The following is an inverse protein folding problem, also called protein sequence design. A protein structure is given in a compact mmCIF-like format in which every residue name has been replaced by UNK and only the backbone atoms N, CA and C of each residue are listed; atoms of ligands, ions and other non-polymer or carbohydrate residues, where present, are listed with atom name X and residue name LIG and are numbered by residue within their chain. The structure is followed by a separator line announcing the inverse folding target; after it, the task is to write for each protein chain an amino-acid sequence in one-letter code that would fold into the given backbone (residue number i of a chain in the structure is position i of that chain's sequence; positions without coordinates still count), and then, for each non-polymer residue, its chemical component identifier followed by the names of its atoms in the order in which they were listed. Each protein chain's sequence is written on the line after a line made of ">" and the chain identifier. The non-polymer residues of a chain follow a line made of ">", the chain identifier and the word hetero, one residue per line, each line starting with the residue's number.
data_IF_594960812118
#
_entry.id   IF_594960812118
#
_cell.length_a   1.000
_cell.length_b   1.000
_cell.length_c   1.000
_cell.angle_alpha   90.00
_cell.angle_beta   90.00
_cell.angle_gamma   90.00
#
_symmetry.space_group_name_H-M   'P 1'
#
loop_
_entity.id
_entity.type
_entity.pdbx_description
1 polymer ?
#
# COMPACT_ATOMS: atom_id res chain seq x y z
N UNK A 1 -71.49 17.22 -39.12
CA UNK A 1 -70.49 17.58 -38.37
C UNK A 1 -69.49 16.24 -37.23
N UNK A 2 -68.56 15.92 -37.88
CA UNK A 2 -67.95 14.75 -37.37
C UNK A 2 -66.81 15.21 -36.48
N UNK A 3 -66.89 14.34 -35.59
CA UNK A 3 -65.97 14.83 -34.34
C UNK A 3 -65.07 13.86 -34.71
N UNK A 4 -63.56 14.34 -34.83
CA UNK A 4 -62.39 12.75 -34.77
C UNK A 4 -62.25 12.96 -33.12
N UNK A 5 -62.01 12.14 -32.96
CA UNK A 5 -61.69 11.45 -31.59
C UNK A 5 -59.79 11.32 -31.71
N UNK A 6 -58.83 11.57 -30.86
CA UNK A 6 -57.83 11.80 -30.74
C UNK A 6 -57.01 10.27 -29.82
N UNK A 7 -56.42 9.36 -29.76
CA UNK A 7 -56.18 8.47 -29.13
C UNK A 7 -54.85 9.07 -28.13
N UNK A 8 -54.70 8.97 -27.22
CA UNK A 8 -54.29 9.49 -26.30
C UNK A 8 -52.89 8.30 -25.92
N UNK A 9 -52.12 8.32 -26.67
CA UNK A 9 -50.85 7.13 -26.43
C UNK A 9 -50.21 7.37 -25.36
N UNK A 10 -50.48 6.73 -24.20
CA UNK A 10 -49.49 6.20 -22.79
C UNK A 10 -47.82 6.21 -23.44
N UNK A 11 -47.35 7.32 -22.96
CA UNK A 11 -45.86 6.81 -22.83
C UNK A 11 -45.59 6.45 -21.45
N UNK A 12 -45.46 4.98 -21.36
CA UNK A 12 -44.37 5.00 -19.97
C UNK A 12 -42.90 5.21 -19.97
N UNK A 13 -43.31 6.28 -19.16
CA UNK A 13 -41.53 6.25 -18.58
C UNK A 13 -40.83 5.17 -18.18
N UNK A 14 -39.75 5.02 -18.89
CA UNK A 14 -38.85 3.91 -18.74
C UNK A 14 -38.04 5.12 -17.52
N UNK A 15 -38.27 4.50 -16.46
CA UNK A 15 -37.34 5.40 -15.22
C UNK A 15 -36.16 4.18 -15.70
N UNK A 16 -34.85 4.66 -16.41
CA UNK A 16 -34.33 3.34 -16.29
C UNK A 16 -33.57 4.03 -15.08
N UNK A 17 -34.05 2.75 -14.02
CA UNK A 17 -33.13 2.98 -12.32
C UNK A 17 -31.73 3.00 -13.20
N UNK A 18 -30.73 3.60 -13.51
CA UNK A 18 -29.43 3.70 -12.87
C UNK A 18 -28.77 2.92 -12.35
N UNK A 19 -28.83 1.86 -12.10
CA UNK A 19 -28.19 0.60 -11.15
C UNK A 19 -27.63 1.84 -10.85
N UNK A 20 -27.30 2.47 -9.47
CA UNK A 20 -26.58 2.89 -8.20
C UNK A 20 -25.56 1.42 -8.33
N UNK A 21 -24.37 2.07 -8.86
CA UNK A 21 -23.40 1.15 -8.39
C UNK A 21 -23.44 0.39 -6.98
N UNK A 22 -23.76 -0.99 -7.12
CA UNK A 22 -23.80 -1.94 -5.84
C UNK A 22 -22.38 -1.64 -5.49
N UNK A 23 -22.23 -1.09 -3.68
CA UNK A 23 -20.92 -1.31 -3.31
C UNK A 23 -20.14 -1.89 -3.41
N UNK A 24 -18.61 -1.71 -4.46
CA UNK A 24 -18.02 -2.87 -5.00
C UNK A 24 -17.63 -3.25 -3.08
N UNK A 25 -17.62 -4.88 -3.28
CA UNK A 25 -17.70 -5.57 -2.01
C UNK A 25 -15.71 -5.97 -2.53
N UNK A 26 -15.27 -4.64 -1.97
CA UNK A 26 -13.54 -4.71 -1.72
C UNK A 26 -13.52 -6.53 -1.31
N UNK A 27 -12.88 -6.90 -2.24
CA UNK A 27 -12.34 -8.39 -2.05
C UNK A 27 -11.27 -8.13 -1.46
N UNK A 28 -10.76 -8.95 -0.21
CA UNK A 28 -9.55 -8.71 -0.15
C UNK A 28 -8.73 -9.89 -0.17
N UNK A 29 -7.69 -9.58 -1.08
CA UNK A 29 -6.50 -10.41 -1.16
C UNK A 29 -5.47 -10.43 0.02
N UNK A 30 -5.30 -12.14 0.29
CA UNK A 30 -4.98 -12.29 1.08
C UNK A 30 -3.44 -12.92 1.19
N UNK A 31 -2.06 -11.84 1.34
CA UNK A 31 -0.73 -12.03 0.95
C UNK A 31 -0.45 -12.72 2.02
N UNK A 32 0.23 -13.66 1.88
CA UNK A 32 1.00 -14.18 3.41
C UNK A 32 2.66 -13.76 3.06
N UNK A 33 3.15 -13.58 3.99
CA UNK A 33 4.36 -13.37 4.38
C UNK A 33 4.67 -13.00 5.75
N UNK A 34 6.38 -14.12 6.02
CA UNK A 34 6.57 -14.27 7.44
C UNK A 34 4.90 -15.16 8.24
N UNK A 35 4.27 -16.32 7.52
CA UNK A 35 3.62 -16.92 8.34
C UNK A 35 2.01 -16.39 8.60
N UNK A 36 1.91 -14.91 8.12
CA UNK A 36 1.09 -14.15 8.30
C UNK A 36 -0.05 -13.38 7.01
N UNK A 37 -1.62 -14.28 7.22
CA UNK A 37 -2.08 -13.74 6.47
C UNK A 37 -2.67 -12.06 6.31
N UNK A 38 -2.56 -11.46 5.68
CA UNK A 38 -2.71 -9.62 5.21
C UNK A 38 -3.67 -9.64 4.46
N UNK A 39 -4.89 -9.11 5.11
CA UNK A 39 -5.91 -8.32 4.41
C UNK A 39 -5.53 -6.96 3.72
N UNK A 40 -5.30 -7.36 2.07
CA UNK A 40 -4.72 -6.13 1.49
C UNK A 40 -5.85 -5.72 0.94
N UNK A 41 -5.59 -4.00 0.66
CA UNK A 41 -6.33 -2.93 0.19
C UNK A 41 -6.31 -3.27 -1.29
N UNK A 42 -7.62 -3.03 -1.92
CA UNK A 42 -7.47 -2.62 -3.28
C UNK A 42 -7.34 -1.35 -3.93
N UNK A 43 -6.24 -1.28 -4.55
CA UNK A 43 -6.56 0.15 -5.00
C UNK A 43 -7.10 0.49 -6.43
N UNK A 44 -7.97 -0.17 -7.18
CA UNK A 44 -8.44 0.21 -8.35
C UNK A 44 -9.63 0.97 -7.41
N UNK A 45 -10.07 1.28 -6.23
CA UNK A 45 -11.05 1.70 -5.77
C UNK A 45 -10.39 3.04 -5.37
N UNK A 46 -9.46 3.67 -5.74
CA UNK A 46 -8.75 4.92 -5.13
C UNK A 46 -8.46 6.04 -6.29
N UNK A 47 -9.98 6.61 -7.02
CA UNK A 47 -9.29 7.11 -7.75
C UNK A 47 -9.45 9.26 -7.34
N UNK A 48 -9.92 8.43 -5.79
CA UNK A 48 -9.85 10.55 -5.48
C UNK A 48 -8.87 10.40 -4.09
N UNK A 49 -7.55 10.39 -4.00
CA UNK A 49 -7.08 11.10 -2.68
C UNK A 49 -6.89 12.23 -2.54
N UNK A 50 -7.86 13.14 -1.89
CA UNK A 50 -8.35 14.67 -0.87
C UNK A 50 -7.33 13.95 -0.14
N UNK A 51 -6.39 14.62 0.12
CA UNK A 51 -5.93 15.08 1.79
C UNK A 51 -6.54 15.29 2.52
N UNK A 52 -7.26 14.29 3.68
CA UNK A 52 -7.64 14.84 5.08
C UNK A 52 -6.67 14.92 6.23
N UNK A 53 -5.58 16.37 6.12
CA UNK A 53 -5.56 16.41 7.44
C UNK A 53 -6.17 16.53 8.63
N UNK A 54 -5.75 15.42 9.06
CA UNK A 54 -6.54 15.52 10.78
C UNK A 54 -5.37 16.68 11.85
N UNK A 55 -5.95 17.21 12.64
CA UNK A 55 -5.16 18.08 13.44
C UNK A 55 -4.07 17.54 14.00
N UNK A 56 -4.42 15.94 14.22
CA UNK A 56 -3.28 15.69 15.14
C UNK A 56 -2.53 14.45 14.17
N UNK A 57 -2.35 14.27 12.93
CA UNK A 57 -1.59 13.06 12.21
C UNK A 57 -1.11 13.48 10.82
N UNK A 58 -0.12 13.58 11.22
CA UNK A 58 0.42 14.13 9.67
C UNK A 58 1.09 12.94 8.82
N UNK A 59 1.09 12.82 7.69
CA UNK A 59 2.59 12.36 6.81
C UNK A 59 2.48 12.71 5.56
N UNK A 60 4.02 12.60 5.07
CA UNK A 60 4.74 13.18 3.89
C UNK A 60 5.76 12.17 3.38
N UNK A 61 5.69 11.94 2.14
CA UNK A 61 6.53 11.47 1.60
C UNK A 61 7.51 12.32 0.70
N UNK A 62 9.05 11.87 1.78
CA UNK A 62 10.34 12.19 1.57
C UNK A 62 11.51 11.13 0.78
N UNK A 63 12.54 12.06 -0.16
CA UNK A 63 13.44 11.23 -1.01
C UNK A 63 13.33 11.02 -2.63
N UNK A 64 13.97 10.67 -2.97
CA UNK A 64 14.23 10.47 -4.55
C UNK A 64 13.20 9.08 -5.19
N UNK A 65 12.04 9.43 -5.78
CA UNK A 65 11.81 8.40 -6.22
C UNK A 65 11.62 8.65 -7.90
N UNK A 66 12.43 9.20 -8.72
CA UNK A 66 11.89 9.35 -9.79
C UNK A 66 12.23 7.93 -10.93
N UNK A 67 13.01 7.05 -10.12
CA UNK A 67 12.32 5.54 -10.92
C UNK A 67 10.93 5.15 -11.19
N UNK A 68 10.72 4.53 -11.76
CA UNK A 68 9.89 3.77 -12.47
C UNK A 68 8.95 3.46 -11.04
N UNK A 69 9.53 2.61 -9.99
CA UNK A 69 9.56 1.56 -8.84
C UNK A 69 9.50 2.75 -7.64
N UNK A 70 10.13 3.77 -7.26
CA UNK A 70 10.27 4.53 -6.79
C UNK A 70 9.04 5.21 -6.89
N UNK A 71 8.36 5.47 -7.88
CA UNK A 71 7.09 6.48 -8.53
C UNK A 71 5.66 5.11 -7.86
N UNK A 72 5.97 4.11 -8.36
CA UNK A 72 5.10 3.40 -7.92
C UNK A 72 4.90 3.46 -6.22
N UNK A 73 6.14 3.47 -5.07
CA UNK A 73 6.06 3.08 -3.50
C UNK A 73 5.28 4.57 -3.35
N UNK A 74 5.88 5.62 -3.98
CA UNK A 74 5.54 7.17 -3.71
C UNK A 74 3.48 7.05 -3.96
N UNK A 75 3.27 6.43 -4.73
CA UNK A 75 1.59 6.55 -5.18
C UNK A 75 0.85 6.07 -3.93
N UNK A 76 1.79 4.43 -3.75
CA UNK A 76 0.93 3.97 -2.67
C UNK A 76 0.92 4.30 -1.35
N UNK A 77 2.37 4.79 -1.16
CA UNK A 77 2.40 5.90 0.19
C UNK A 77 1.44 6.57 0.75
N UNK A 78 1.35 7.20 -0.43
CA UNK A 78 -0.36 8.67 -0.37
C UNK A 78 -0.97 7.77 0.10
N UNK A 79 -1.81 6.73 -0.63
CA UNK A 79 -3.25 6.14 -0.91
C UNK A 79 -3.31 5.67 0.43
N UNK A 80 -2.00 4.89 0.95
CA UNK A 80 -2.07 4.22 2.47
C UNK A 80 -2.90 5.41 3.63
N UNK A 81 -1.72 6.59 3.29
CA UNK A 81 -2.07 8.09 4.01
C UNK A 81 -3.41 7.96 4.87
N UNK A 82 -4.62 8.22 3.82
CA UNK A 82 -6.22 7.97 4.29
C UNK A 82 -6.70 7.11 5.26
N UNK A 83 -6.11 5.60 5.26
CA UNK A 83 -6.15 4.73 5.87
C UNK A 83 -5.86 5.07 7.46
N UNK A 84 -4.94 5.37 7.73
CA UNK A 84 -3.91 5.68 8.98
C UNK A 84 -4.85 6.75 9.60
N UNK A 85 -4.99 7.86 9.37
CA UNK A 85 -5.61 9.24 9.75
C UNK A 85 -6.56 8.50 10.81
N UNK A 86 -7.66 7.86 10.17
CA UNK A 86 -8.85 7.24 11.40
C UNK A 86 -7.86 6.98 12.80
N UNK A 87 -7.01 6.31 12.73
CA UNK A 87 -6.34 5.63 13.95
C UNK A 87 -5.69 6.59 15.17
N UNK A 88 -6.04 6.59 16.29
CA UNK A 88 -5.80 6.96 17.07
C UNK A 88 -4.57 6.30 17.94
N UNK A 89 -4.49 5.10 18.07
CA UNK A 89 -3.28 4.77 18.68
C UNK A 89 -2.03 4.52 17.83
N UNK A 90 -0.77 5.06 18.61
CA UNK A 90 0.64 4.91 17.54
C UNK A 90 0.77 3.96 17.65
N UNK A 91 0.69 2.78 18.04
CA UNK A 91 1.24 1.24 17.49
C UNK A 91 0.77 0.43 16.60
N UNK A 92 -0.55 0.86 16.76
CA UNK A 92 -1.56 0.10 15.68
C UNK A 92 -1.71 0.76 14.32
N UNK A 93 -1.40 2.12 14.31
CA UNK A 93 -0.97 2.93 13.27
C UNK A 93 0.05 2.06 12.43
N UNK A 94 1.47 2.03 12.95
CA UNK A 94 2.75 2.02 12.14
C UNK A 94 2.63 0.44 12.10
N UNK A 95 2.01 -0.60 12.64
CA UNK A 95 1.73 -1.64 12.22
C UNK A 95 0.95 -1.73 11.22
N UNK A 96 0.07 -0.95 10.76
CA UNK A 96 -1.04 -1.34 9.61
C UNK A 96 -0.31 -0.91 8.67
N UNK A 97 0.63 0.92 9.27
CA UNK A 97 1.03 1.31 7.89
C UNK A 97 2.30 0.07 7.58
N UNK A 98 3.11 -0.48 7.91
CA UNK A 98 4.32 -1.29 7.44
C UNK A 98 3.82 -2.60 6.80
N UNK A 99 2.70 -3.12 7.72
CA UNK A 99 1.99 -4.48 6.66
C UNK A 99 1.48 -4.17 5.61
N UNK A 100 0.66 -3.15 5.86
CA UNK A 100 -0.14 -2.55 4.39
C UNK A 100 0.31 -1.84 3.31
N UNK A 101 1.78 -1.36 3.78
CA UNK A 101 2.15 -0.63 2.59
C UNK A 101 3.54 -1.66 1.52
N UNK A 102 3.92 -2.86 2.20
CA UNK A 102 5.09 -3.87 2.21
C UNK A 102 3.90 -4.70 0.99
N UNK A 103 2.72 -5.08 1.49
CA UNK A 103 1.55 -5.69 0.41
C UNK A 103 1.17 -5.02 -0.65
N UNK A 104 1.03 -3.90 -0.67
CA UNK A 104 0.49 -3.46 -1.67
C UNK A 104 1.52 -3.09 -2.81
N UNK A 105 2.67 -2.45 -2.21
CA UNK A 105 4.06 -2.66 -3.07
C UNK A 105 4.47 -4.02 -3.68
N UNK A 106 4.33 -5.05 -2.96
CA UNK A 106 4.46 -6.63 -3.74
C UNK A 106 3.22 -6.52 -4.33
N UNK A 107 2.20 -6.09 -4.06
CA UNK A 107 0.87 -6.60 -5.07
C UNK A 107 0.96 -5.44 -6.52
N UNK A 108 0.96 -4.40 -6.17
CA UNK A 108 1.87 -2.94 -7.16
C UNK A 108 2.89 -3.21 -7.49
N UNK A 109 3.65 -4.36 -7.92
CA UNK A 109 5.16 -4.51 -8.41
C UNK A 109 5.50 -4.43 -9.83
N UNK A 110 6.05 -3.11 -10.55
CA UNK A 110 6.07 -2.81 -11.13
C UNK A 110 6.90 -3.73 -12.39
N UNK A 111 7.77 -4.58 -11.97
CA UNK A 111 8.31 -5.76 -12.67
C UNK A 111 8.72 -6.78 -11.48
N UNK A 112 7.63 -7.98 -11.48
CA UNK A 112 8.05 -8.84 -10.45
C UNK A 112 9.20 -9.78 -11.11
N UNK A 113 10.04 -9.98 -11.89
CA UNK A 113 11.18 -10.93 -12.13
C UNK A 113 11.81 -10.53 -12.09
N UNK A 114 12.32 -8.83 -11.67
CA UNK A 114 13.06 -8.03 -11.02
C UNK A 114 13.57 -7.28 -9.53
N UNK A 115 12.33 -7.21 -9.06
CA UNK A 115 11.91 -6.84 -7.27
C UNK A 115 11.52 -8.06 -6.69
N UNK A 116 11.77 -9.20 -5.90
CA UNK A 116 11.24 -10.40 -5.26
C UNK A 116 10.54 -10.40 -3.91
N UNK A 117 10.61 -8.97 -3.51
CA UNK A 117 10.37 -8.23 -2.35
C UNK A 117 10.52 -6.93 -2.13
N UNK A 118 9.94 -6.57 -1.04
CA UNK A 118 10.15 -5.47 -0.67
C UNK A 118 9.21 -5.19 0.93
N UNK A 119 10.01 -3.97 1.51
CA UNK A 119 10.48 -3.59 2.34
C UNK A 119 9.81 -2.26 2.97
N UNK A 120 9.67 -2.22 3.91
CA UNK A 120 9.21 -0.90 4.96
C UNK A 120 9.92 -1.04 6.07
N UNK A 121 10.86 -0.10 6.34
CA UNK A 121 11.08 -0.11 7.68
C UNK A 121 11.83 1.08 8.57
N UNK A 122 11.31 1.36 9.74
CA UNK A 122 12.24 2.96 10.32
C UNK A 122 13.16 2.47 11.01
N UNK A 123 14.20 1.44 11.07
CA UNK A 123 15.70 2.24 11.65
C UNK A 123 16.87 2.13 10.47
N UNK A 124 18.06 2.17 10.71
CA UNK A 124 18.97 1.84 10.24
C UNK A 124 18.81 0.15 9.47
N UNK A 125 19.08 0.17 8.00
CA UNK A 125 19.78 -0.93 6.96
C UNK A 125 20.96 -0.58 6.37
N UNK A 126 21.10 -1.94 6.11
CA UNK A 126 22.07 -2.18 5.09
C UNK A 126 21.92 -3.36 3.82
N UNK A 127 22.71 -3.50 2.78
CA UNK A 127 22.10 -4.07 1.58
C UNK A 127 23.80 -4.17 1.00
N UNK A 128 23.39 -5.74 0.84
CA UNK A 128 24.70 -6.06 -0.24
C UNK A 128 24.88 -5.21 -1.43
N UNK A 129 24.07 -5.50 -2.02
CA UNK A 129 24.08 -4.62 -3.89
C UNK A 129 23.08 -2.64 -3.46
N UNK A 130 23.31 -2.08 -3.04
CA UNK A 130 22.97 -1.06 -3.43
C UNK A 130 22.15 -0.70 -4.99
N UNK A 131 22.46 -1.74 -6.50
CA UNK A 131 21.79 -1.78 -7.29
C UNK A 131 20.76 -2.34 -7.52
N UNK A 132 20.50 -2.89 -6.51
CA UNK A 132 19.45 -4.53 -6.48
C UNK A 132 18.80 -4.26 -5.80
N UNK A 133 18.26 -2.55 -5.34
CA UNK A 133 17.35 -2.21 -4.78
C UNK A 133 16.53 -0.97 -5.72
N UNK A 134 15.30 -0.44 -5.43
CA UNK A 134 14.92 0.52 -6.17
C UNK A 134 15.11 1.41 -5.39
N UNK A 135 14.94 3.17 -5.85
CA UNK A 135 14.85 4.22 -5.25
C UNK A 135 14.10 3.84 -3.60
N UNK A 136 14.84 4.41 -2.87
CA UNK A 136 14.23 4.47 -1.40
C UNK A 136 13.24 5.23 -1.11
N UNK A 137 11.94 5.46 -0.72
CA UNK A 137 11.14 5.94 -0.51
C UNK A 137 10.97 6.48 0.92
N UNK A 138 11.38 7.62 1.62
CA UNK A 138 10.96 7.45 2.75
C UNK A 138 9.58 8.39 3.16
N UNK A 139 8.74 7.68 4.51
CA UNK A 139 7.39 8.04 5.09
C UNK A 139 7.58 8.54 6.11
N UNK A 140 7.93 10.33 6.68
CA UNK A 140 7.39 10.60 7.52
C UNK A 140 5.78 10.21 8.33
N UNK A 141 5.85 9.30 9.36
CA UNK A 141 4.84 9.19 10.24
C UNK A 141 4.68 10.25 11.33
N UNK A 142 3.72 11.15 11.50
CA UNK A 142 3.55 11.47 12.92
C UNK A 142 2.07 11.58 13.70
N UNK A 143 1.90 11.38 14.78
CA UNK A 143 0.86 11.58 15.39
C UNK A 143 1.19 12.27 16.76
N UNK A 144 0.19 13.17 17.09
CA UNK A 144 0.86 13.93 18.44
C UNK A 144 2.44 14.62 18.22
N UNK A 145 2.80 14.48 19.84
CA UNK A 145 4.05 14.48 19.12
C UNK A 145 5.06 13.33 19.18
N UNK A 146 4.53 12.38 18.94
CA UNK A 146 4.94 10.92 18.45
C UNK A 146 5.67 11.25 16.47
N UNK A 147 6.52 10.85 16.27
CA UNK A 147 6.97 10.73 14.93
C UNK A 147 7.86 9.37 14.88
N UNK A 148 8.03 9.15 13.53
CA UNK A 148 8.67 8.05 12.86
C UNK A 148 8.91 8.31 11.50
N UNK A 149 9.98 8.13 10.67
CA UNK A 149 10.70 8.33 9.19
C UNK A 149 10.73 6.72 8.88
N UNK A 150 9.73 6.08 8.33
CA UNK A 150 9.94 4.46 7.45
C UNK A 150 10.83 4.71 6.04
N UNK A 151 11.62 4.47 5.87
CA UNK A 151 11.68 3.67 4.47
C UNK A 151 11.36 2.27 3.94
N UNK A 152 10.93 2.63 2.30
CA UNK A 152 10.30 1.91 1.92
C UNK A 152 10.75 1.29 0.70
N UNK A 153 11.03 0.85 0.19
CA UNK A 153 11.62 0.21 -0.82
C UNK A 153 11.78 -1.37 -1.66
N UNK A 154 11.57 -1.59 -2.53
CA UNK A 154 11.60 -3.09 -3.74
C UNK A 154 13.05 -3.53 -3.40
N UNK A 155 13.60 -4.90 -3.07
CA UNK A 155 14.77 -6.08 -2.98
C UNK A 155 14.65 -6.37 -4.44
N UNK A 156 15.53 -6.76 -5.05
CA UNK A 156 15.95 -7.36 -6.22
C UNK A 156 16.80 -8.87 -6.17
N UNK A 157 16.99 -9.58 -7.01
CA UNK A 157 17.70 -10.93 -6.61
C UNK A 157 18.57 -10.21 -6.67
N UNK A 158 19.76 -11.83 -5.69
CA UNK A 158 21.11 -12.08 -5.92
C UNK A 158 21.62 -10.65 -4.27
N UNK A 159 20.34 -10.22 -3.50
CA UNK A 159 20.78 -8.85 -2.95
C UNK A 159 20.16 -9.47 -1.08
N UNK A 160 20.95 -9.15 -0.59
CA UNK A 160 20.17 -9.09 1.21
C UNK A 160 20.40 -7.73 1.85
N UNK A 161 19.05 -7.63 2.83
CA UNK A 161 19.12 -6.87 3.14
C UNK A 161 19.18 -6.96 4.83
N UNK A 162 20.08 -6.08 5.50
CA UNK A 162 20.81 -6.35 6.50
C UNK A 162 19.47 -5.43 7.35
N UNK A 163 19.10 -5.75 8.39
CA UNK A 163 18.74 -5.17 9.44
C UNK A 163 19.62 -4.86 10.61
N UNK A 164 19.15 -3.74 11.57
CA UNK A 164 19.88 -3.57 13.01
C UNK A 164 19.28 -4.42 14.08
N UNK A 165 17.66 -4.34 13.72
CA UNK A 165 16.67 -5.43 14.90
C UNK A 165 15.36 -5.32 14.14
N UNK A 166 14.75 -5.99 14.50
CA UNK A 166 13.09 -6.74 13.79
C UNK A 166 12.29 -5.49 14.22
N UNK A 167 12.11 -5.29 15.93
CA UNK A 167 11.38 -4.58 16.64
C UNK A 167 9.83 -4.79 16.26
N UNK A 168 9.53 -5.66 15.77
CA UNK A 168 8.33 -6.45 15.18
C UNK A 168 7.31 -5.44 13.96
N UNK A 169 6.30 -5.52 13.67
CA UNK A 169 5.75 -4.57 12.85
C UNK A 169 5.58 -3.33 13.05
N UNK A 170 6.19 -3.26 14.24
CA UNK A 170 5.90 -1.52 14.49
C UNK A 170 7.11 -0.99 13.51
N UNK A 171 8.17 -1.66 13.15
CA UNK A 171 9.25 -1.15 13.01
C UNK A 171 9.78 -1.59 11.47
N UNK A 172 9.38 -2.85 11.30
CA UNK A 172 9.93 -3.95 9.81
C UNK A 172 9.08 -4.53 9.30
N UNK A 173 8.32 -4.37 8.42
CA UNK A 173 7.58 -5.78 7.61
C UNK A 173 8.18 -5.82 6.34
N UNK A 174 8.45 -7.31 5.57
CA UNK A 174 8.64 -7.82 4.21
C UNK A 174 7.58 -8.10 3.65
N UNK A 175 7.37 -8.03 2.28
CA UNK A 175 6.62 -9.25 1.32
C UNK A 175 7.68 -9.44 0.28
N UNK A 176 7.26 -10.59 0.22
CA UNK A 176 8.61 -11.58 -0.42
C UNK A 176 8.11 -12.78 -1.47
N UNK A 177 8.49 -13.19 -2.28
CA UNK A 177 8.65 -14.44 -3.12
C UNK A 177 9.31 -15.66 -2.56
N UNK A 178 8.79 -16.33 -1.39
CA UNK A 178 9.51 -17.60 -0.51
C UNK A 178 10.28 -18.29 -1.94
N UNK A 179 10.56 -18.44 -3.59
CA UNK A 179 11.23 -19.10 -3.93
C UNK A 179 12.02 -18.27 -3.89
N UNK A 180 12.41 -17.07 -3.59
CA UNK A 180 13.68 -16.60 -3.96
C UNK A 180 14.26 -15.85 -2.73
N UNK A 181 13.43 -15.77 -1.74
CA UNK A 181 13.98 -14.78 -0.61
C UNK A 181 13.58 -15.70 0.72
N UNK A 182 14.13 -15.37 1.85
CA UNK A 182 14.12 -16.36 2.81
C UNK A 182 14.53 -15.25 4.08
N UNK A 183 14.28 -15.51 5.52
CA UNK A 183 14.07 -14.72 6.00
C UNK A 183 14.34 -15.07 7.12
N UNK A 184 15.34 -14.60 7.51
CA UNK A 184 15.96 -15.16 8.99
C UNK A 184 15.48 -14.38 10.23
N UNK A 185 15.06 -15.45 11.10
CA UNK A 185 14.12 -15.01 12.15
C UNK A 185 14.72 -14.67 13.65
N UNK A 186 16.40 -14.98 13.34
CA UNK A 186 17.21 -14.54 14.55
C UNK A 186 17.96 -13.17 14.21
N UNK A 187 18.11 -12.91 13.06
CA UNK A 187 19.25 -11.58 12.35
C UNK A 187 17.64 -10.82 11.91
N UNK A 188 16.65 -10.86 11.90
CA UNK A 188 15.44 -10.28 10.90
C UNK A 188 16.03 -9.86 9.58
N UNK A 189 17.39 -10.75 9.37
CA UNK A 189 17.54 -9.84 7.44
C UNK A 189 16.66 -10.74 6.45
N UNK A 190 16.68 -10.46 5.81
CA UNK A 190 16.47 -10.82 4.29
C UNK A 190 17.37 -11.37 3.28
N UNK A 191 17.33 -12.71 2.87
CA UNK A 191 18.30 -12.69 2.08
C UNK A 191 17.31 -12.80 0.33
N UNK A 192 17.88 -12.40 -0.67
CA UNK A 192 16.87 -13.09 -2.14
C UNK A 192 18.18 -13.69 -2.81
N UNK A 193 17.86 -14.89 -3.44
CA UNK A 193 19.21 -15.67 -4.60
C UNK A 193 18.17 -15.63 -5.72
#
# INVERSE_FOLDING_TARGET
>A
MRFTVPLIVMAAALTNAAAVPEVNTLTPVVLTSDGITSEVLDLSALTDLEKRQTPSANAQVIGDHSGSAGQAVGRILNAILNKLFPLKDWNPARETFTKQTTALMYQNNPDRNRWVATVCYNKSWDVKDRRAISDVVSMKLSLGAFHTDYDCMYIGRHNQFYTQSDGGYINLAFQYDSRFCSYDGNTADLTCN
#
